data_IF_015289594167
#
_entry.id   IF_015289594167
#
_cell.length_a   1.000
_cell.length_b   1.000
_cell.length_c   1.000
_cell.angle_alpha   90.00
_cell.angle_beta   90.00
_cell.angle_gamma   90.00
#
_symmetry.space_group_name_H-M   'P 1'
#
loop_
_entity.id
_entity.type
_entity.pdbx_description
1 polymer ?
#
# COMPACT_ATOMS: atom_id res chain seq x y z
N UNK A 1 5.00 -9.03 -7.77
CA UNK A 1 3.97 -7.96 -7.28
C UNK A 1 3.60 -6.91 -8.69
N UNK A 2 2.73 -6.80 -9.99
CA UNK A 2 2.89 -6.35 -10.67
C UNK A 2 1.50 -5.68 -10.92
N UNK A 3 1.86 -4.07 -11.06
CA UNK A 3 0.43 -2.99 -11.06
C UNK A 3 -0.22 -2.90 -12.28
N UNK A 4 -1.16 -3.37 -11.79
CA UNK A 4 -2.18 -3.46 -13.44
C UNK A 4 -3.26 -2.07 -12.80
N UNK A 5 -3.72 -1.41 -13.77
CA UNK A 5 -4.59 -0.54 -13.40
C UNK A 5 -6.05 -0.90 -13.37
N UNK A 6 -6.75 -0.41 -12.28
CA UNK A 6 -7.74 -0.69 -12.45
C UNK A 6 -8.47 -0.53 -13.21
N UNK A 7 -9.78 -0.96 -14.02
CA UNK A 7 -10.84 -0.78 -14.60
C UNK A 7 -11.45 0.40 -14.44
N UNK A 8 -11.56 0.91 -15.47
CA UNK A 8 -12.54 2.59 -15.94
C UNK A 8 -13.96 2.27 -16.12
N UNK A 9 -14.37 0.78 -15.87
CA UNK A 9 -16.08 0.89 -15.96
C UNK A 9 -15.83 -0.78 -15.37
N UNK A 10 -17.36 -0.78 -14.80
CA UNK A 10 -17.84 -2.16 -14.36
C UNK A 10 -18.91 -2.27 -13.44
N UNK A 11 -18.89 -3.31 -12.88
CA UNK A 11 -19.86 -3.40 -11.16
C UNK A 11 -18.96 -2.56 -10.66
N UNK A 12 -19.57 -2.31 -9.33
CA UNK A 12 -19.07 -1.67 -8.42
C UNK A 12 -17.80 -2.20 -7.72
N UNK A 13 -18.72 -3.69 -7.28
CA UNK A 13 -17.35 -4.41 -6.98
C UNK A 13 -16.16 -4.85 -7.83
N UNK A 14 -15.99 -5.11 -9.04
CA UNK A 14 -15.20 -5.02 -9.78
C UNK A 14 -14.36 -3.65 -9.67
N UNK A 15 -14.90 -2.67 -9.49
CA UNK A 15 -13.91 -1.23 -9.83
C UNK A 15 -13.25 -1.43 -8.26
N UNK A 16 -13.78 -1.97 -7.26
CA UNK A 16 -13.63 -1.69 -5.74
C UNK A 16 -12.57 -2.65 -5.67
N UNK A 17 -12.81 -3.98 -6.34
CA UNK A 17 -11.31 -5.11 -6.18
C UNK A 17 -10.19 -4.35 -6.53
N UNK A 18 -10.57 -3.88 -7.89
CA UNK A 18 -9.33 -3.35 -8.54
C UNK A 18 -8.48 -2.49 -8.38
N UNK A 19 -9.11 -1.56 -7.82
CA UNK A 19 -9.00 -0.23 -7.40
C UNK A 19 -7.80 -0.73 -5.93
N UNK A 20 -8.69 -2.07 -4.76
CA UNK A 20 -7.87 -2.08 -3.60
C UNK A 20 -6.41 -2.95 -4.24
N UNK A 21 -6.75 -4.06 -5.46
CA UNK A 21 -5.31 -4.07 -5.65
C UNK A 21 -4.22 -3.46 -6.40
N UNK A 22 -4.71 -2.75 -7.27
CA UNK A 22 -4.03 -1.01 -7.66
C UNK A 22 -2.99 -0.59 -6.56
N UNK A 23 -3.89 -0.57 -5.47
CA UNK A 23 -2.94 0.04 -4.33
C UNK A 23 -2.37 -0.66 -3.40
N UNK A 24 -2.17 -1.87 -3.05
CA UNK A 24 -1.59 -3.15 -2.61
C UNK A 24 -0.33 -3.27 -3.73
N UNK A 25 -0.75 -2.89 -4.49
CA UNK A 25 0.99 -3.23 -5.67
C UNK A 25 1.53 -1.51 -5.29
N UNK A 26 0.92 -0.55 -4.98
CA UNK A 26 1.42 0.40 -5.17
C UNK A 26 2.70 0.46 -3.81
N UNK A 27 1.89 0.09 -2.77
CA UNK A 27 1.97 -0.16 -1.73
C UNK A 27 3.88 -1.16 -1.60
N UNK A 28 3.07 -1.83 -2.24
CA UNK A 28 4.60 -3.13 -2.87
C UNK A 28 5.77 -2.23 -3.05
N UNK A 29 5.67 -1.74 -4.48
CA UNK A 29 6.63 -1.45 -5.71
C UNK A 29 7.20 0.29 -4.96
N UNK A 30 6.48 0.56 -3.95
CA UNK A 30 7.20 2.11 -2.88
C UNK A 30 8.17 1.49 -2.03
N UNK A 31 7.97 0.38 -1.18
CA UNK A 31 8.40 -0.47 -0.19
C UNK A 31 9.63 -1.13 -0.49
N UNK A 32 9.34 -2.20 -2.08
CA UNK A 32 10.76 -3.02 -2.39
C UNK A 32 12.13 -2.28 -2.04
N UNK A 33 12.60 -3.35 -1.52
CA UNK A 33 14.24 -2.63 -1.90
C UNK A 33 15.05 -2.07 -0.50
N UNK A 34 14.02 -1.42 0.22
CA UNK A 34 14.22 0.08 1.36
C UNK A 34 14.64 -1.58 2.37
N UNK A 35 15.96 -0.92 2.97
CA UNK A 35 16.38 -1.78 3.97
C UNK A 35 15.51 -1.40 5.60
N UNK A 36 15.43 -2.56 6.67
CA UNK A 36 14.92 -2.39 7.75
C UNK A 36 15.23 -1.01 8.60
N UNK A 37 16.71 -0.28 8.01
CA UNK A 37 17.00 1.20 8.77
C UNK A 37 16.19 1.91 7.98
N UNK A 38 16.43 1.63 6.52
CA UNK A 38 15.33 3.07 5.83
C UNK A 38 14.02 2.89 6.23
N UNK A 39 13.29 1.50 6.78
CA UNK A 39 11.82 2.09 6.83
C UNK A 39 11.86 1.83 7.72
N UNK A 40 12.37 2.10 8.83
CA UNK A 40 12.14 2.64 10.75
C UNK A 40 12.54 4.11 10.69
N UNK A 41 12.99 4.87 9.32
CA UNK A 41 13.34 6.28 10.19
C UNK A 41 12.12 6.97 9.60
N UNK A 42 11.83 8.48 10.20
CA UNK A 42 11.25 9.20 10.96
C UNK A 42 11.37 10.50 9.84
N UNK A 43 10.78 10.19 8.72
CA UNK A 43 10.84 11.52 7.54
C UNK A 43 10.57 12.59 8.03
N UNK A 44 9.11 12.48 8.57
CA UNK A 44 8.02 13.58 8.58
C UNK A 44 8.54 14.18 10.05
N UNK A 45 7.95 15.26 10.47
CA UNK A 45 7.57 16.25 11.99
C UNK A 45 6.30 14.92 12.55
N UNK A 46 6.54 13.71 12.38
CA UNK A 46 5.26 12.68 12.82
C UNK A 46 5.86 11.63 13.25
N UNK A 47 5.01 10.73 14.13
CA UNK A 47 5.67 9.65 14.18
C UNK A 47 5.76 8.29 12.59
N UNK A 48 5.20 9.05 11.77
CA UNK A 48 4.79 7.62 10.97
C UNK A 48 6.36 7.70 10.09
N UNK A 49 6.30 6.17 10.14
CA UNK A 49 7.51 5.42 9.03
C UNK A 49 7.07 4.65 8.37
N UNK A 50 7.68 3.76 7.39
CA UNK A 50 7.48 3.19 6.58
C UNK A 50 6.88 1.78 6.61
N UNK A 51 7.57 1.40 7.65
CA UNK A 51 7.09 0.16 8.43
C UNK A 51 5.42 0.07 9.38
N UNK A 52 5.69 1.71 10.24
CA UNK A 52 4.60 1.68 10.78
C UNK A 52 3.14 1.90 9.52
N UNK A 53 3.05 2.51 8.60
CA UNK A 53 2.39 2.57 7.73
C UNK A 53 1.93 0.81 6.64
N UNK A 54 2.71 0.55 6.64
CA UNK A 54 2.62 -0.99 5.67
C UNK A 54 1.94 -1.56 7.03
N UNK A 55 2.75 -1.70 8.34
CA UNK A 55 1.71 -2.77 9.05
C UNK A 55 0.01 -2.24 9.96
N UNK A 56 -0.12 -0.69 9.53
CA UNK A 56 -1.63 0.08 9.97
C UNK A 56 -2.34 -0.59 8.53
N UNK A 57 -1.55 -0.45 7.26
CA UNK A 57 -2.51 -1.02 6.22
C UNK A 57 -2.87 -2.54 6.20
N UNK A 58 -2.10 -2.81 6.48
CA UNK A 58 -2.07 -4.61 6.89
C UNK A 58 -3.49 -4.84 8.08
N UNK A 59 -3.38 -4.00 9.30
CA UNK A 59 -4.50 -4.21 10.00
C UNK A 59 -5.90 -3.32 9.60
N UNK A 60 -6.06 -2.50 8.83
CA UNK A 60 -7.17 -1.90 8.54
C UNK A 60 -7.52 -2.82 7.50
N UNK A 61 -6.62 -3.84 6.68
CA UNK A 61 -7.19 -4.71 5.54
C UNK A 61 -8.09 -6.37 6.42
N UNK A 62 -7.18 -6.40 7.66
CA UNK A 62 -7.64 -7.22 8.29
C UNK A 62 -9.28 -7.14 9.39
N UNK A 63 -9.41 -5.77 9.52
CA UNK A 63 -10.81 -5.33 10.14
C UNK A 63 -11.64 -5.60 9.51
#
# INVERSE_FOLDING_TARGET
MTRTDPPHHGSEGEMLEGFLEYQRSTVFIKARGLSDADTAKQLLPSLTTVTGLVRYLTDVERY
#
